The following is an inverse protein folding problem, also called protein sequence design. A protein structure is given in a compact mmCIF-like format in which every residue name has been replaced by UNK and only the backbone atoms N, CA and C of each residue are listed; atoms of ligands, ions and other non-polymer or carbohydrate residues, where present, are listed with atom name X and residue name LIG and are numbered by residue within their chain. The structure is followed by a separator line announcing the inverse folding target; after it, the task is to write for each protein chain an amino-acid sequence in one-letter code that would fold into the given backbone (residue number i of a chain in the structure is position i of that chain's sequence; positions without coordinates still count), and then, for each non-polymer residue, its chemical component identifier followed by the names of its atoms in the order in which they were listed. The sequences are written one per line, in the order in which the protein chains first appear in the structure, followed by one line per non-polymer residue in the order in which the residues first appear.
data_IF_585842104853
#
_entry.id   IF_585842104853
#
_cell.length_a   1.000
_cell.length_b   1.000
_cell.length_c   1.000
_cell.angle_alpha   90.00
_cell.angle_beta   90.00
_cell.angle_gamma   90.00
#
_symmetry.space_group_name_H-M   'P 1'
#
loop_
_entity.id
_entity.type
_entity.pdbx_description
1 polymer ?
#
# COMPACT_ATOMS: atom_id res chain seq x y z
N UNK A 1 -8.60 24.77 10.12
CA UNK A 1 -9.43 24.76 9.13
C UNK A 1 -9.90 23.41 9.53
N UNK A 2 -11.08 22.96 9.43
CA UNK A 2 -12.41 22.19 10.49
C UNK A 2 -13.27 21.67 9.49
N UNK A 3 -13.24 21.74 8.22
CA UNK A 3 -14.11 21.29 7.09
C UNK A 3 -12.93 20.30 6.08
N UNK A 4 -13.65 18.86 5.80
CA UNK A 4 -13.47 17.88 5.18
C UNK A 4 -14.12 17.64 4.19
N UNK A 5 -13.70 16.82 2.78
CA UNK A 5 -14.55 16.38 1.91
C UNK A 5 -13.95 15.42 1.87
N UNK A 6 -14.80 14.17 1.96
CA UNK A 6 -14.49 12.42 1.72
C UNK A 6 -15.41 12.01 0.59
N UNK A 7 -14.32 11.60 -0.79
CA UNK A 7 -15.32 11.19 -2.19
C UNK A 7 -15.27 9.60 -2.26
N UNK A 8 -16.14 9.02 -1.98
CA UNK A 8 -16.20 7.23 -2.06
C UNK A 8 -15.97 6.98 -0.76
N UNK A 9 -17.73 6.25 -0.20
CA UNK A 9 -17.90 5.64 1.05
C UNK A 9 -17.87 3.81 0.67
N UNK A 10 -16.69 3.29 0.50
CA UNK A 10 -16.49 1.70 0.32
C UNK A 10 -15.95 1.51 1.85
N UNK A 11 -15.83 0.72 1.86
CA UNK A 11 -15.54 0.03 3.49
C UNK A 11 -14.34 0.81 4.06
N UNK A 12 -13.17 1.18 3.49
CA UNK A 12 -12.27 2.54 4.10
C UNK A 12 -12.60 3.94 3.70
N UNK A 13 -13.31 4.09 3.08
CA UNK A 13 -13.47 5.55 3.01
C UNK A 13 -14.52 6.21 4.19
N UNK A 14 -15.74 4.80 4.48
CA UNK A 14 -16.49 5.53 5.46
C UNK A 14 -15.81 5.16 6.67
N UNK A 15 -15.17 4.20 6.95
CA UNK A 15 -14.35 4.38 7.73
C UNK A 15 -13.41 5.69 8.53
N UNK A 16 -12.39 6.20 6.87
CA UNK A 16 -12.67 7.87 6.79
C UNK A 16 -13.09 8.93 7.50
N UNK A 17 -14.06 8.86 7.09
CA UNK A 17 -14.97 9.97 7.37
C UNK A 17 -15.78 9.58 8.74
N UNK A 18 -16.15 8.73 8.91
CA UNK A 18 -16.47 8.18 10.72
C UNK A 18 -15.28 8.71 11.55
N UNK A 19 -13.92 8.42 11.28
CA UNK A 19 -12.51 8.48 12.29
C UNK A 19 -12.81 10.17 12.13
N UNK A 20 -13.32 11.39 10.82
CA UNK A 20 -13.18 12.18 10.86
C UNK A 20 -13.85 12.97 11.75
N UNK A 21 -15.53 12.74 11.85
CA UNK A 21 -16.05 13.08 12.13
C UNK A 21 -15.79 12.62 14.00
N UNK A 22 -15.43 11.66 14.54
CA UNK A 22 -15.52 11.37 16.00
C UNK A 22 -14.46 12.05 16.45
N UNK A 23 -13.37 12.48 15.91
CA UNK A 23 -12.71 13.90 15.79
C UNK A 23 -12.89 15.77 15.76
N UNK A 24 -14.70 15.63 15.48
CA UNK A 24 -15.00 16.69 15.41
C UNK A 24 -14.96 17.68 14.08
N UNK A 25 -14.12 17.02 13.05
CA UNK A 25 -14.22 17.73 11.94
C UNK A 25 -16.03 17.79 11.56
N UNK A 26 -15.91 18.73 10.64
CA UNK A 26 -17.18 18.86 9.68
C UNK A 26 -16.80 18.04 8.40
N UNK A 27 -17.43 17.12 8.17
CA UNK A 27 -17.08 16.07 6.91
C UNK A 27 -18.88 16.55 6.33
N UNK A 28 -18.29 16.56 4.64
CA UNK A 28 -18.90 16.40 4.12
C UNK A 28 -18.49 15.14 3.16
N UNK A 29 -19.72 14.31 2.84
CA UNK A 29 -19.30 12.79 1.96
C UNK A 29 -20.23 13.22 0.60
N UNK A 30 -19.75 12.08 -0.61
CA UNK A 30 -20.32 12.16 -1.69
C UNK A 30 -19.72 10.50 -1.92
N UNK A 31 -20.95 9.79 -2.45
CA UNK A 31 -20.79 8.83 -3.13
C UNK A 31 -21.97 7.96 -4.03
N UNK A 32 -21.26 7.74 -5.36
CA UNK A 32 -22.39 7.47 -6.54
C UNK A 32 -23.65 6.45 -5.49
N UNK A 33 -23.82 5.81 -4.85
CA UNK A 33 -24.90 5.27 -4.05
C UNK A 33 -24.77 6.10 -2.88
N UNK A 34 -25.88 7.29 -3.04
CA UNK A 34 -26.14 8.14 -1.79
C UNK A 34 -26.59 6.85 -0.16
N UNK A 35 -27.39 5.68 -0.76
CA UNK A 35 -27.55 5.10 0.60
C UNK A 35 -26.18 4.73 1.39
N UNK A 36 -24.70 4.36 0.76
CA UNK A 36 -23.89 4.08 1.86
C UNK A 36 -23.73 5.34 2.60
N UNK A 37 -24.08 6.64 2.88
CA UNK A 37 -23.88 8.00 3.07
C UNK A 37 -24.88 8.10 4.62
N UNK A 38 -26.08 6.95 4.92
CA UNK A 38 -26.76 7.51 5.60
C UNK A 38 -26.59 7.23 7.01
N UNK A 39 -25.58 6.14 7.28
CA UNK A 39 -24.89 6.05 8.45
C UNK A 39 -24.09 7.17 8.74
N UNK A 40 -23.61 7.22 8.03
CA UNK A 40 -22.32 9.03 8.44
C UNK A 40 -23.11 9.79 8.52
N UNK A 41 -24.12 10.11 7.77
CA UNK A 41 -25.53 11.55 7.81
C UNK A 41 -26.05 11.17 9.19
N UNK A 42 -26.48 10.51 9.73
CA UNK A 42 -26.91 10.12 11.14
C UNK A 42 -25.99 10.17 12.30
N UNK A 43 -24.44 10.35 11.89
CA UNK A 43 -23.79 10.43 13.24
C UNK A 43 -22.96 12.15 12.30
N UNK A 44 -23.76 12.70 11.80
CA UNK A 44 -23.19 13.89 11.67
C UNK A 44 -22.72 14.47 10.31
N UNK A 45 -22.44 13.66 9.40
CA UNK A 45 -21.68 14.17 8.08
C UNK A 45 -23.15 15.04 7.15
N UNK A 46 -22.55 15.72 6.34
CA UNK A 46 -23.41 16.34 5.21
C UNK A 46 -23.30 15.34 4.06
N UNK A 47 -24.33 15.17 3.54
CA UNK A 47 -24.25 14.69 1.93
C UNK A 47 -24.38 15.51 0.93
N UNK A 48 -23.27 15.45 -0.12
CA UNK A 48 -23.19 16.26 -0.95
C UNK A 48 -24.27 15.97 -2.19
N UNK A 49 -24.86 16.77 -2.78
CA UNK A 49 -25.89 16.21 -3.91
C UNK A 49 -24.83 15.58 -5.13
N UNK A 50 -24.24 16.59 -5.70
CA UNK A 50 -23.46 15.77 -6.26
C UNK A 50 -21.44 16.42 -6.27
N UNK A 51 -20.64 16.02 -7.18
CA UNK A 51 -19.22 15.57 -6.67
C UNK A 51 -18.47 17.40 -6.66
N UNK A 52 -18.77 18.05 -7.56
CA UNK A 52 -18.59 19.39 -7.77
C UNK A 52 -19.09 19.99 -6.54
N UNK A 53 -20.28 20.11 -5.16
CA UNK A 53 -20.83 20.32 -4.48
C UNK A 53 -19.98 20.26 -3.42
N UNK A 54 -19.75 18.35 -3.29
CA UNK A 54 -18.57 17.89 -1.94
C UNK A 54 -16.87 18.80 -2.39
N UNK A 55 -16.55 18.83 -3.47
CA UNK A 55 -15.42 19.31 -3.14
C UNK A 55 -15.56 21.62 -2.91
N UNK A 56 -16.64 21.82 -3.61
CA UNK A 56 -16.80 23.44 -3.07
C UNK A 56 -16.99 23.64 -1.61
N UNK A 57 -17.37 22.57 -0.84
CA UNK A 57 -17.58 22.23 0.98
C UNK A 57 -16.57 22.60 1.43
N UNK A 58 -15.19 22.02 1.38
CA UNK A 58 -13.80 22.16 1.81
C UNK A 58 -13.10 22.59 1.13
N UNK A 59 -11.78 23.09 1.66
CA UNK A 59 -10.36 23.44 1.04
C UNK A 59 -9.45 22.30 0.41
N UNK A 60 -9.99 21.14 1.24
CA UNK A 60 -9.44 19.51 0.98
C UNK A 60 -10.47 18.99 1.36
N UNK A 61 -9.98 17.77 -0.06
CA UNK A 61 -10.77 16.79 -0.44
C UNK A 61 -10.11 15.68 -0.27
N UNK A 62 -10.55 14.33 0.18
CA UNK A 62 -10.23 12.94 0.44
C UNK A 62 -10.82 12.38 -0.41
N UNK A 63 -10.23 11.63 -1.22
CA UNK A 63 -10.97 10.89 -2.52
C UNK A 63 -10.39 9.45 -2.24
N UNK A 64 -10.99 8.45 -1.90
CA UNK A 64 -11.22 7.02 -1.70
C UNK A 64 -12.28 6.11 -2.13
N UNK A 65 -11.61 5.34 -3.42
CA UNK A 65 -13.00 5.10 -4.05
C UNK A 65 -11.40 3.27 -4.98
N UNK A 66 -12.49 3.06 -5.30
CA UNK A 66 -11.78 1.58 -6.16
C UNK A 66 -10.49 1.54 -6.36
N UNK A 67 -10.32 2.36 -7.24
CA UNK A 67 -8.78 2.93 -8.12
C UNK A 67 -8.75 4.36 -8.72
N UNK A 68 -7.28 4.33 -9.26
CA UNK A 68 -7.26 5.89 -9.82
C UNK A 68 -8.33 5.95 -10.94
N UNK A 69 -8.64 4.92 -11.98
CA UNK A 69 -9.38 5.37 -12.84
C UNK A 69 -11.00 5.77 -12.96
N UNK A 70 -11.57 4.91 -11.30
CA UNK A 70 -12.85 5.33 -10.84
C UNK A 70 -12.67 6.89 -10.23
N UNK A 71 -11.76 6.68 -9.81
CA UNK A 71 -11.53 9.06 -9.22
C UNK A 71 -11.56 9.60 -10.42
N UNK A 72 -10.50 9.11 -11.55
CA UNK A 72 -10.72 9.98 -12.37
C UNK A 72 -12.39 10.37 -13.03
N UNK A 73 -12.66 9.26 -13.64
CA UNK A 73 -13.66 9.45 -14.36
C UNK A 73 -15.12 10.39 -13.01
N UNK A 74 -15.12 10.19 -12.13
CA UNK A 74 -16.10 10.71 -11.10
C UNK A 74 -15.55 12.34 -11.25
N UNK A 75 -13.88 12.72 -11.31
CA UNK A 75 -13.54 14.14 -11.38
C UNK A 75 -13.56 14.56 -12.15
N UNK A 76 -13.28 14.18 -13.59
CA UNK A 76 -13.11 14.31 -14.96
C UNK A 76 -14.53 15.32 -15.65
N UNK A 77 -15.33 15.81 -14.52
CA UNK A 77 -16.94 16.52 -15.57
C UNK A 77 -16.50 17.73 -15.23
N UNK A 78 -17.01 18.66 -16.41
CA UNK A 78 -16.82 20.29 -16.29
C UNK A 78 -17.16 21.47 -14.80
N UNK A 79 -18.40 20.83 -14.65
CA UNK A 79 -18.64 21.09 -13.15
C UNK A 79 -17.46 20.50 -12.09
N UNK A 80 -17.28 19.57 -12.23
CA UNK A 80 -15.86 19.25 -10.70
C UNK A 80 -15.03 20.68 -11.37
N UNK A 81 -14.13 20.13 -12.56
CA UNK A 81 -13.08 20.91 -13.08
C UNK A 81 -13.03 22.81 -12.78
N UNK A 82 -14.51 23.27 -12.76
CA UNK A 82 -14.76 24.37 -12.90
C UNK A 82 -14.47 24.77 -11.22
N UNK A 83 -14.78 23.53 -10.14
CA UNK A 83 -14.74 23.34 -8.39
C UNK A 83 -13.12 23.63 -8.27
N UNK A 84 -12.25 22.81 -8.65
CA UNK A 84 -11.17 22.69 -8.66
C UNK A 84 -10.23 23.83 -7.61
N UNK A 85 -10.15 24.81 -8.84
CA UNK A 85 -9.43 25.66 -8.76
C UNK A 85 -9.05 26.31 -6.92
N UNK A 86 -7.26 26.58 -6.89
CA UNK A 86 -7.03 26.83 -5.10
C UNK A 86 -7.48 25.74 -4.52
N UNK A 87 -7.95 24.44 -4.66
CA UNK A 87 -8.07 23.58 -3.89
C UNK A 87 -7.03 22.32 -3.26
N UNK A 88 -7.27 21.54 -2.94
CA UNK A 88 -6.59 19.90 -2.29
C UNK A 88 -7.31 19.24 -2.61
N UNK A 89 -6.43 17.95 -3.49
CA UNK A 89 -7.10 16.87 -3.61
C UNK A 89 -6.00 15.64 -2.71
N UNK A 90 -6.37 14.80 -1.94
CA UNK A 90 -5.74 13.86 -1.71
C UNK A 90 -6.29 12.29 -2.11
N UNK A 91 -5.07 11.96 -2.66
CA UNK A 91 -5.56 10.70 -3.39
C UNK A 91 -5.41 9.56 -2.30
N UNK A 92 -6.11 8.86 -2.18
CA UNK A 92 -6.13 7.72 -0.66
C UNK A 92 -6.61 6.19 -1.57
N UNK A 93 -6.44 6.02 -2.93
CA UNK A 93 -7.20 4.97 -3.63
C UNK A 93 -5.67 4.42 -4.34
N UNK A 94 -6.27 3.17 -4.04
CA UNK A 94 -5.14 2.41 -4.54
C UNK A 94 -4.50 2.62 -6.36
N UNK A 95 -3.22 2.65 -6.82
CA UNK A 95 -3.21 2.93 -8.29
C UNK A 95 -1.32 2.59 -8.26
N UNK A 96 -0.90 3.00 -10.07
CA UNK A 96 -0.02 2.41 -10.22
C UNK A 96 1.09 3.96 -10.09
N UNK A 97 2.17 4.14 -9.97
CA UNK A 97 3.15 5.21 -9.89
C UNK A 97 3.04 6.09 -11.17
N UNK A 98 2.47 5.54 -12.28
CA UNK A 98 1.91 6.00 -13.59
C UNK A 98 1.17 7.08 -13.45
N UNK A 99 -0.35 6.08 -12.84
CA UNK A 99 -1.55 7.05 -12.71
C UNK A 99 -1.09 7.88 -11.45
N UNK A 100 -0.54 8.00 -10.81
CA UNK A 100 -0.37 9.21 -10.09
C UNK A 100 0.50 10.37 -10.57
N UNK A 101 1.12 10.12 -11.33
CA UNK A 101 1.38 11.33 -12.41
C UNK A 101 0.72 11.90 -13.27
N UNK A 102 0.06 11.03 -14.08
CA UNK A 102 -1.36 11.40 -14.41
C UNK A 102 -2.42 12.19 -14.15
N UNK A 103 -2.54 11.89 -12.89
CA UNK A 103 -3.75 12.87 -12.12
C UNK A 103 -3.27 13.80 -11.21
N UNK A 104 -1.69 13.69 -11.20
CA UNK A 104 -0.72 15.21 -10.72
C UNK A 104 -1.08 15.85 -11.64
N UNK A 105 -0.58 16.23 -13.24
CA UNK A 105 -0.32 16.45 -14.28
C UNK A 105 -1.96 16.76 -14.13
N UNK A 106 -3.21 16.00 -14.42
CA UNK A 106 -4.65 16.69 -14.84
C UNK A 106 -4.96 17.88 -13.63
N UNK A 107 -4.65 17.66 -12.35
CA UNK A 107 -4.97 18.48 -11.12
C UNK A 107 -4.54 19.75 -11.53
N UNK A 108 -3.31 19.81 -11.97
CA UNK A 108 -2.33 21.29 -11.85
C UNK A 108 -2.91 21.94 -13.27
N UNK A 109 -3.47 20.96 -14.16
CA UNK A 109 -4.40 22.21 -14.92
C UNK A 109 -5.20 22.73 -14.84
N UNK A 110 -5.94 22.23 -13.52
CA UNK A 110 -7.12 23.12 -12.77
C UNK A 110 -6.72 24.06 -11.46
N UNK A 111 -5.45 24.35 -11.69
CA UNK A 111 -4.80 25.20 -10.45
C UNK A 111 -4.96 24.25 -8.92
N UNK A 112 -4.89 23.13 -8.58
CA UNK A 112 -5.47 22.31 -7.67
C UNK A 112 -4.11 21.71 -7.39
N UNK A 113 -4.09 21.55 -6.01
CA UNK A 113 -2.72 21.03 -5.28
C UNK A 113 -3.10 19.41 -5.27
N UNK A 114 -2.49 18.55 -5.32
CA UNK A 114 -2.36 17.27 -5.45
C UNK A 114 -1.37 16.45 -4.25
N UNK A 115 -2.18 15.46 -3.75
CA UNK A 115 -1.15 14.53 -2.44
C UNK A 115 -1.84 13.34 -2.63
N UNK A 116 -0.94 12.56 -3.06
CA UNK A 116 -0.74 11.20 -3.88
C UNK A 116 -0.45 10.11 -2.14
N UNK A 117 -1.44 9.35 -1.64
CA UNK A 117 -1.05 8.56 -0.75
C UNK A 117 -1.54 7.59 -0.93
N UNK A 118 -1.17 6.58 0.05
CA UNK A 118 -1.12 4.68 0.01
C UNK A 118 -1.44 4.60 1.74
N UNK A 119 -2.60 4.09 2.36
CA UNK A 119 -2.94 3.48 3.29
C UNK A 119 -2.35 2.00 3.09
N UNK A 120 -1.34 1.60 4.30
CA UNK A 120 -0.87 0.78 4.88
C UNK A 120 -1.45 0.53 5.65
N UNK A 121 -2.90 0.01 5.94
CA UNK A 121 -3.80 -0.19 7.23
C UNK A 121 -5.20 -0.32 6.70
N UNK A 122 -5.45 -1.61 7.56
CA UNK A 122 -7.18 -2.01 7.20
C UNK A 122 -7.98 -1.26 7.72
N UNK A 123 -9.02 -1.08 7.71
CA UNK A 123 -9.84 0.01 7.96
C UNK A 123 -10.18 -0.07 9.59
N UNK A 124 -10.32 -1.19 10.65
CA UNK A 124 -10.45 -1.69 11.91
C UNK A 124 -9.18 -0.51 12.45
N UNK A 125 -8.31 -0.58 11.72
CA UNK A 125 -6.82 0.46 12.34
C UNK A 125 -6.90 1.70 12.01
N UNK A 126 -7.58 2.19 11.24
CA UNK A 126 -7.44 4.05 10.90
C UNK A 126 -8.12 4.57 12.39
N UNK A 127 -7.48 5.31 12.46
CA UNK A 127 -7.11 6.46 13.48
C UNK A 127 -6.63 5.91 15.13
N UNK A 128 -6.01 4.41 14.59
CA UNK A 128 -4.32 4.07 16.09
C UNK A 128 -3.10 4.39 15.46
N UNK A 129 -2.86 4.40 16.60
CA UNK A 129 -1.47 5.06 16.16
C UNK A 129 -0.31 4.03 15.63
N UNK A 130 -0.47 3.07 15.28
CA UNK A 130 -0.23 1.80 14.01
C UNK A 130 -0.90 1.84 12.76
N UNK A 131 -1.71 2.55 12.41
CA UNK A 131 -2.03 2.99 11.14
C UNK A 131 -0.66 3.96 10.69
N UNK A 132 -0.54 3.34 9.37
CA UNK A 132 0.09 4.22 8.37
C UNK A 132 -0.39 4.85 7.15
N UNK A 133 -0.20 5.95 6.48
CA UNK A 133 -0.30 6.98 5.43
C UNK A 133 0.94 7.40 4.84
N UNK A 134 1.36 6.61 3.79
CA UNK A 134 2.47 7.32 2.97
C UNK A 134 1.95 8.44 2.15
N UNK A 135 2.79 9.35 1.95
CA UNK A 135 2.32 10.09 1.30
C UNK A 135 3.08 11.23 0.54
N UNK A 136 3.07 11.37 -0.48
CA UNK A 136 4.01 12.43 -1.30
C UNK A 136 3.58 13.25 -2.75
N UNK A 137 4.24 14.34 -2.63
CA UNK A 137 2.90 14.74 -3.58
C UNK A 137 3.33 16.30 -3.22
N UNK A 138 2.61 17.35 -3.86
CA UNK A 138 2.86 18.64 -3.47
C UNK A 138 2.97 19.08 -1.78
N UNK A 139 4.06 19.77 -1.38
CA UNK A 139 4.19 20.16 0.05
C UNK A 139 3.51 20.66 0.67
N UNK A 140 2.70 21.89 -0.04
CA UNK A 140 1.20 22.47 0.16
C UNK A 140 0.27 22.02 0.23
N UNK A 141 0.09 20.60 -0.52
CA UNK A 141 -0.74 19.87 -0.38
C UNK A 141 -0.77 18.77 0.84
N UNK A 142 0.30 18.87 1.02
CA UNK A 142 0.57 17.64 2.67
C UNK A 142 0.58 18.76 3.90
N UNK A 143 0.84 20.00 4.02
CA UNK A 143 0.53 20.57 4.89
C UNK A 143 -0.86 21.46 4.86
N UNK A 144 -1.81 21.49 3.79
CA UNK A 144 -2.89 22.00 4.47
C UNK A 144 -3.53 20.60 4.92
N UNK A 145 -3.30 19.28 4.32
CA UNK A 145 -3.95 17.71 4.81
C UNK A 145 -3.64 17.27 5.79
N UNK A 146 -2.20 17.32 6.69
CA UNK A 146 -1.68 16.97 7.44
C UNK A 146 -2.65 16.56 8.49
N UNK A 147 -3.42 17.59 9.47
CA UNK A 147 -4.49 17.49 10.26
C UNK A 147 -5.31 16.62 10.04
N UNK A 148 -5.58 16.66 8.92
CA UNK A 148 -6.78 15.45 8.84
C UNK A 148 -6.11 13.84 8.52
N UNK A 149 -5.16 14.00 7.85
CA UNK A 149 -4.34 12.64 8.15
C UNK A 149 -4.17 12.42 9.28
N UNK A 150 -3.17 13.06 10.24
CA UNK A 150 -2.92 12.83 11.57
C UNK A 150 -3.90 12.30 12.27
N UNK A 151 -4.89 12.70 12.05
CA UNK A 151 -6.16 12.09 12.45
C UNK A 151 -6.61 10.76 12.00
N UNK A 152 -6.56 10.29 10.64
CA UNK A 152 -6.94 8.90 10.62
C UNK A 152 -6.08 7.99 10.81
N UNK A 153 -4.40 8.22 11.18
CA UNK A 153 -3.36 8.00 10.93
C UNK A 153 -1.85 8.14 11.91
N UNK A 154 -1.85 7.63 12.73
CA UNK A 154 -0.59 7.79 13.64
C UNK A 154 0.78 7.90 13.29
N UNK A 155 0.71 7.37 12.02
CA UNK A 155 2.05 7.23 11.15
C UNK A 155 1.91 8.04 9.98
N UNK A 156 2.22 9.18 9.46
CA UNK A 156 2.00 9.84 8.27
C UNK A 156 2.94 10.30 7.64
N UNK A 157 3.87 9.53 6.95
CA UNK A 157 5.29 9.80 6.54
C UNK A 157 5.46 10.09 5.19
N UNK A 158 5.61 11.73 4.79
CA UNK A 158 6.10 12.54 3.85
C UNK A 158 7.21 11.90 2.88
N UNK A 159 7.03 11.36 2.06
CA UNK A 159 8.28 11.27 0.98
C UNK A 159 8.81 11.59 0.03
N UNK A 160 8.73 13.13 0.02
CA UNK A 160 8.61 14.32 -0.84
C UNK A 160 7.81 14.35 -2.03
N UNK A 161 8.49 15.11 -3.00
CA UNK A 161 7.61 16.21 -3.73
C UNK A 161 7.61 15.08 -4.56
N UNK A 162 8.52 14.12 -5.39
CA UNK A 162 7.98 12.89 -6.32
C UNK A 162 6.83 12.31 -6.11
N UNK A 163 5.53 12.69 -6.42
CA UNK A 163 3.90 12.60 -6.85
C UNK A 163 3.90 10.77 -6.42
N UNK A 164 4.98 10.27 -6.93
CA UNK A 164 4.77 9.21 -7.36
C UNK A 164 5.25 7.99 -6.42
N UNK A 165 6.25 8.66 -5.86
CA UNK A 165 6.92 7.78 -4.02
C UNK A 165 5.71 6.96 -3.36
N UNK A 166 4.54 7.51 -2.60
CA UNK A 166 3.68 7.20 -2.09
C UNK A 166 3.07 5.72 -2.65
N UNK A 167 2.34 5.99 -3.99
CA UNK A 167 2.17 4.58 -4.90
C UNK A 167 3.11 3.53 -5.01
N UNK A 168 4.16 4.16 -5.49
CA UNK A 168 5.63 3.06 -5.78
C UNK A 168 5.95 2.70 -4.19
N UNK A 169 6.06 2.99 -3.21
CA UNK A 169 6.33 2.29 -1.75
C UNK A 169 4.58 1.56 -1.87
N UNK A 170 3.56 1.48 -1.88
CA UNK A 170 2.43 0.92 -1.34
C UNK A 170 2.34 -0.34 -2.47
N UNK A 171 2.68 -0.23 -3.82
CA UNK A 171 3.13 -1.20 -4.49
C UNK A 171 4.25 -2.49 -4.19
N UNK A 172 5.27 -2.13 -3.94
CA UNK A 172 6.52 -2.61 -3.57
C UNK A 172 6.08 -3.29 -1.97
N UNK A 173 5.58 -2.49 -0.51
CA UNK A 173 5.08 -3.87 -0.07
C UNK A 173 3.77 -4.58 -0.05
N UNK A 174 2.82 -4.30 -1.06
CA UNK A 174 1.90 -4.94 -1.58
C UNK A 174 2.26 -6.51 -2.05
N UNK A 175 3.58 -5.95 -3.03
CA UNK A 175 4.63 -7.11 -3.36
C UNK A 175 5.60 -8.05 -2.45
N UNK A 176 5.78 -7.49 -1.44
CA UNK A 176 6.37 -7.69 -0.21
C UNK A 176 5.28 -8.97 0.42
N UNK A 177 4.61 -8.13 0.88
CA UNK A 177 2.93 -8.90 1.42
C UNK A 177 2.59 -10.06 0.61
N UNK A 178 2.24 -10.27 -0.56
CA UNK A 178 2.27 -10.98 -1.13
C UNK A 178 2.64 -12.16 -1.28
N UNK A 179 4.41 -11.87 -1.52
CA UNK A 179 5.38 -12.91 -1.59
C UNK A 179 4.97 -13.79 -0.13
N UNK A 180 5.39 -13.21 0.68
CA UNK A 180 5.21 -13.16 2.42
C UNK A 180 4.16 -14.94 2.59
N UNK A 181 2.96 -13.73 1.59
CA UNK A 181 1.64 -15.09 2.09
C UNK A 181 1.88 -16.13 1.52
N UNK A 182 2.50 -16.06 0.18
CA UNK A 182 2.24 -17.37 -0.85
C UNK A 182 3.68 -18.58 -0.62
N UNK A 183 4.44 -17.63 0.36
CA UNK A 183 5.35 -18.47 1.25
C UNK A 183 4.69 -19.29 2.10
N UNK A 184 3.86 -18.52 3.08
CA UNK A 184 3.60 -19.10 4.12
C UNK A 184 2.55 -20.07 3.26
N UNK A 185 1.14 -19.87 3.01
CA UNK A 185 0.70 -21.28 2.32
C UNK A 185 1.45 -22.31 1.86
N UNK A 186 2.20 -22.33 0.90
CA UNK A 186 3.31 -23.40 0.91
C UNK A 186 3.70 -24.20 2.16
N UNK A 187 4.53 -23.15 3.31
CA UNK A 187 4.53 -23.97 4.21
C UNK A 187 3.49 -24.65 5.11
N UNK A 188 2.44 -24.29 5.03
CA UNK A 188 1.29 -24.78 5.67
C UNK A 188 0.87 -25.90 5.19
N UNK A 189 1.14 -25.47 3.84
CA UNK A 189 0.87 -27.33 2.90
C UNK A 189 2.40 -28.09 3.62
N UNK A 190 3.14 -28.17 3.47
CA UNK A 190 4.15 -28.84 4.53
C UNK A 190 3.94 -29.08 5.65
N UNK A 191 3.77 -28.74 6.77
CA UNK A 191 2.71 -28.74 7.90
C UNK A 191 1.92 -29.84 7.38
N UNK A 192 0.87 -29.38 7.13
CA UNK A 192 -0.16 -30.14 6.34
C UNK A 192 -0.03 -32.07 5.96
N UNK A 193 0.99 -32.17 5.77
CA UNK A 193 1.28 -33.10 4.66
C UNK A 193 2.44 -34.04 5.88
N UNK A 194 3.05 -34.11 7.02
CA UNK A 194 3.35 -34.15 7.96
C UNK A 194 2.27 -33.74 9.62
N UNK A 195 0.96 -33.75 8.97
CA UNK A 195 0.18 -33.82 10.06
C UNK A 195 0.41 -32.82 11.17
N UNK A 196 1.19 -32.00 11.24
CA UNK A 196 1.72 -30.48 11.95
C UNK A 196 0.55 -29.44 12.10
N UNK A 197 0.04 -29.03 12.91
CA UNK A 197 -1.00 -28.08 13.12
C UNK A 197 0.11 -26.16 12.82
N UNK A 198 -1.05 -26.23 11.64
CA UNK A 198 -0.95 -24.32 10.77
C UNK A 198 -0.54 -23.54 11.84
N UNK A 199 -1.63 -23.95 12.66
CA UNK A 199 -1.97 -22.09 13.74
C UNK A 199 -0.73 -22.13 14.45
N UNK A 200 -0.28 -23.69 15.34
CA UNK A 200 0.78 -23.26 16.21
C UNK A 200 2.27 -22.61 15.57
N UNK A 201 2.04 -23.19 13.87
CA UNK A 201 3.41 -22.31 13.25
C UNK A 201 3.44 -20.80 12.72
N UNK A 202 1.94 -20.61 13.11
CA UNK A 202 1.56 -18.53 12.66
C UNK A 202 2.27 -18.18 13.90
N UNK A 203 1.56 -18.89 15.02
CA UNK A 203 2.27 -18.66 16.22
C UNK A 203 3.79 -17.90 16.45
N UNK A 204 4.30 -19.31 15.86
CA UNK A 204 5.90 -19.15 15.47
C UNK A 204 6.33 -17.93 14.99
N UNK A 205 5.87 -17.70 13.47
CA UNK A 205 5.73 -16.69 12.71
C UNK A 205 6.02 -15.12 13.62
N UNK A 206 4.82 -15.35 14.26
CA UNK A 206 4.28 -14.06 14.72
C UNK A 206 5.47 -13.79 16.07
N UNK A 207 5.88 -14.83 16.64
CA UNK A 207 7.16 -14.22 17.64
C UNK A 207 8.67 -13.91 16.89
N UNK A 208 8.87 -14.53 15.65
CA UNK A 208 9.87 -14.74 15.13
C UNK A 208 9.94 -13.51 14.12
N UNK A 209 9.08 -12.76 13.98
CA UNK A 209 8.75 -11.87 13.08
C UNK A 209 9.95 -10.55 13.33
N UNK A 210 9.71 -10.98 14.52
CA UNK A 210 10.99 -9.10 14.42
C UNK A 210 12.37 -9.73 13.52
N UNK A 211 12.81 -11.08 14.11
CA UNK A 211 14.34 -11.51 13.53
C UNK A 211 14.16 -11.43 12.08
N UNK A 212 13.05 -11.64 11.09
CA UNK A 212 12.44 -11.50 10.03
C UNK A 212 12.64 -10.19 9.32
N UNK A 213 12.26 -8.92 9.69
CA UNK A 213 12.50 -7.84 10.02
C UNK A 213 13.75 -7.47 9.63
N UNK A 214 14.56 -7.57 10.76
CA UNK A 214 15.62 -7.31 10.58
C UNK A 214 16.97 -7.69 9.60
N UNK A 215 16.19 -9.76 9.27
CA UNK A 215 17.20 -10.07 8.01
C UNK A 215 16.39 -8.71 6.68
N UNK A 216 15.31 -8.70 6.68
CA UNK A 216 15.05 -7.63 5.28
C UNK A 216 16.12 -6.89 5.48
N UNK A 217 16.17 -6.10 6.40
CA UNK A 217 16.46 -4.54 6.87
C UNK A 217 18.33 -4.95 6.46
N UNK A 218 19.15 -5.99 6.82
CA UNK A 218 20.05 -5.98 6.71
C UNK A 218 20.22 -6.20 4.36
N UNK A 219 19.06 -7.09 4.19
CA UNK A 219 19.54 -7.60 3.12
C UNK A 219 19.14 -6.39 1.73
N UNK A 220 18.39 -5.06 2.61
CA UNK A 220 18.23 -3.63 2.06
C UNK A 220 19.16 -3.03 1.99
N UNK A 221 19.86 -3.12 3.20
CA UNK A 221 21.55 -2.33 2.63
C UNK A 221 22.68 -2.79 2.22
N UNK A 222 22.38 -4.30 2.04
CA UNK A 222 23.52 -4.84 0.69
C UNK A 222 23.15 -4.58 -0.17
N UNK A 223 21.95 -4.29 -0.71
CA UNK A 223 21.11 -4.27 -1.96
C UNK A 223 21.28 -2.68 -2.61
N UNK A 224 21.07 -1.30 -1.48
CA UNK A 224 21.70 -0.08 -1.25
C UNK A 224 23.15 -0.31 -1.19
N UNK A 225 24.38 -0.68 -1.04
CA UNK A 225 25.02 0.12 -0.91
C UNK A 225 26.45 -1.12 -2.25
N UNK A 226 25.15 -1.96 -3.18
CA UNK A 226 25.76 -2.94 -3.92
C UNK A 226 27.34 -4.03 -3.58
N UNK A 227 26.86 -4.03 -2.48
CA UNK A 227 28.61 -4.96 -1.83
C UNK A 227 28.10 -6.55 -1.36
N UNK A 228 27.76 -7.20 -2.71
CA UNK A 228 27.36 -8.60 -2.41
C UNK A 228 28.22 -9.89 -1.59
N UNK A 229 30.08 -9.33 -1.57
CA UNK A 229 31.20 -9.93 -1.78
C UNK A 229 31.28 -10.45 -0.54
N UNK A 230 30.68 -9.94 0.24
CA UNK A 230 31.13 -11.30 1.80
C UNK A 230 29.52 -11.53 2.53
N UNK A 231 29.03 -12.21 1.52
CA UNK A 231 27.74 -13.17 2.14
C UNK A 231 27.23 -13.58 3.47
N UNK A 232 26.54 -13.33 4.54
CA UNK A 232 26.00 -13.89 5.35
C UNK A 232 25.53 -15.39 5.05
N UNK A 233 24.82 -15.36 3.97
CA UNK A 233 23.78 -16.41 3.41
C UNK A 233 24.25 -16.39 1.68
N UNK A 234 24.93 -17.09 0.80
CA UNK A 234 25.21 -17.17 -0.50
C UNK A 234 24.56 -17.41 -1.20
N UNK A 235 24.07 -17.23 -2.43
CA UNK A 235 23.16 -17.85 -3.57
C UNK A 235 23.12 -19.26 -3.47
N UNK A 236 24.70 -19.74 -3.48
CA UNK A 236 24.93 -21.15 -3.79
C UNK A 236 24.48 -22.04 -2.45
N UNK A 237 24.34 -21.60 -1.65
CA UNK A 237 23.90 -22.14 -0.22
C UNK A 237 22.43 -22.04 0.13
N UNK A 238 21.76 -21.32 -0.28
CA UNK A 238 20.33 -20.97 -0.59
C UNK A 238 19.91 -21.91 -1.38
N UNK A 239 20.42 -21.92 -2.70
CA UNK A 239 19.84 -22.87 -3.67
C UNK A 239 19.92 -24.30 -3.03
N UNK A 240 20.57 -24.62 -2.64
CA UNK A 240 20.53 -25.93 -1.66
C UNK A 240 19.46 -25.97 -1.13
N UNK A 241 18.78 -25.17 -0.25
CA UNK A 241 17.46 -24.96 0.49
C UNK A 241 16.05 -25.14 -0.35
N UNK A 242 16.08 -24.43 -1.57
CA UNK A 242 15.52 -24.44 -2.74
C UNK A 242 14.77 -25.77 -3.17
N UNK A 243 16.36 -26.43 -3.43
CA UNK A 243 15.96 -28.43 -3.81
C UNK A 243 15.48 -28.86 -2.87
N UNK A 244 15.64 -29.29 -1.81
CA UNK A 244 15.08 -29.90 -0.83
C UNK A 244 13.58 -29.25 -0.17
N UNK A 245 13.00 -28.19 -0.79
CA UNK A 245 11.68 -27.49 -0.67
C UNK A 245 11.14 -28.22 -2.09
N UNK A 246 11.67 -28.33 -3.55
CA UNK A 246 11.02 -29.14 -4.19
C UNK A 246 10.80 -30.83 -4.00
N UNK A 247 12.34 -31.14 -3.58
CA UNK A 247 12.14 -32.77 -3.26
C UNK A 247 10.85 -33.23 -2.13
N UNK A 248 10.76 -32.22 -0.90
CA UNK A 248 9.57 -32.18 -0.05
C UNK A 248 8.39 -32.15 -1.02
N UNK A 249 8.12 -31.38 -1.85
CA UNK A 249 7.45 -31.27 -1.97
C UNK A 249 6.42 -32.15 -3.41
N UNK A 250 7.59 -32.60 -3.79
CA UNK A 250 7.41 -34.13 -4.92
C UNK A 250 6.89 -35.15 -4.22
N UNK A 251 7.69 -35.39 -2.57
CA UNK A 251 7.31 -36.36 -2.00
C UNK A 251 6.42 -36.58 -1.44
N UNK A 252 5.85 -35.20 -1.04
CA UNK A 252 4.20 -34.44 0.11
C UNK A 252 3.53 -34.34 -0.48
N UNK A 253 3.36 -34.89 -2.46
CA UNK A 253 2.18 -35.05 -3.18
C UNK A 253 1.96 -33.22 -3.43
N UNK A 254 2.60 -32.02 -2.60
CA UNK A 254 1.84 -31.24 -2.57
C UNK A 254 2.59 -29.85 -4.32
N UNK A 255 1.46 -29.05 -4.05
CA UNK A 255 1.81 -27.91 -5.26
C UNK A 255 3.62 -27.18 -5.00
N UNK A 256 4.26 -27.32 -6.06
CA UNK A 256 5.33 -27.38 -6.42
C UNK A 256 5.84 -25.79 -6.65
N UNK A 257 4.74 -24.47 -7.48
CA UNK A 257 4.65 -23.90 -8.11
C UNK A 257 5.54 -23.02 -7.80
N UNK A 258 5.69 -22.62 -5.95
CA UNK A 258 6.40 -21.87 -5.49
C UNK A 258 7.94 -21.85 -5.39
N UNK A 259 8.01 -23.06 -4.81
CA UNK A 259 10.00 -23.37 -4.90
C UNK A 259 10.18 -23.57 -6.71
N UNK A 260 9.63 -24.02 -7.22
CA UNK A 260 9.69 -23.92 -8.90
C UNK A 260 10.60 -22.49 -8.82
N UNK A 261 9.10 -21.28 -9.11
CA UNK A 261 9.52 -20.00 -9.25
C UNK A 261 10.67 -19.74 -8.55
N UNK A 262 11.05 -20.26 -7.32
CA UNK A 262 12.12 -19.63 -6.55
C UNK A 262 13.54 -20.14 -7.42
N UNK A 263 13.89 -21.61 -7.40
CA UNK A 263 14.99 -22.03 -8.56
C UNK A 263 14.92 -21.67 -9.22
N UNK A 264 14.13 -21.14 -10.37
CA UNK A 264 14.04 -20.24 -11.77
C UNK A 264 15.33 -19.16 -11.50
N UNK A 265 14.59 -18.37 -10.44
CA UNK A 265 15.78 -16.97 -10.28
C UNK A 265 17.04 -17.25 -9.49
N UNK A 266 16.87 -18.49 -9.05
CA UNK A 266 18.30 -19.12 -8.20
C UNK A 266 19.02 -19.44 -9.67
N UNK A 267 19.07 -20.26 -10.81
CA UNK A 267 19.39 -21.08 -11.37
C UNK A 267 19.95 -19.40 -12.56
N UNK A 268 18.98 -18.81 -12.77
CA UNK A 268 19.62 -17.18 -13.36
C UNK A 268 20.99 -16.77 -12.90
N UNK A 269 20.98 -16.86 -11.23
CA UNK A 269 22.18 -15.52 -10.60
C UNK A 269 23.30 -16.75 -10.63
N UNK A 270 22.93 -18.18 -10.50
CA UNK A 270 24.25 -18.97 -10.61
C UNK A 270 25.02 -18.80 -12.00
N UNK A 271 24.08 -18.91 -12.99
CA UNK A 271 24.58 -18.82 -14.45
C UNK A 271 25.10 -17.64 -14.44
N UNK A 272 24.06 -16.65 -13.98
CA UNK A 272 25.38 -15.24 -14.08
C UNK A 272 26.90 -14.77 -13.30
N UNK A 273 27.15 -16.47 -12.46
CA UNK A 273 28.39 -16.14 -11.82
C UNK A 273 28.02 -15.51 -10.36
N UNK A 274 26.70 -15.54 -9.97
CA UNK A 274 26.81 -14.82 -8.67
C UNK A 274 26.68 -15.78 -7.04
N UNK A 275 26.97 -16.63 -7.90
CA UNK A 275 27.01 -17.97 -6.52
C UNK A 275 27.62 -17.79 -5.21
N UNK A 276 28.46 -17.20 -5.51
CA UNK A 276 29.20 -16.97 -4.46
C UNK A 276 28.77 -15.55 -3.76
N UNK A 277 28.15 -14.58 -3.90
CA UNK A 277 27.29 -13.45 -3.30
C UNK A 277 26.82 -13.55 -2.83
N UNK A 278 25.91 -12.83 -2.30
CA UNK A 278 24.81 -12.94 -0.49
C UNK A 278 23.62 -13.28 -1.23
N UNK A 279 22.52 -13.24 -0.49
CA UNK A 279 21.36 -13.77 -1.55
C UNK A 279 20.65 -12.81 -1.93
N UNK A 280 21.23 -11.54 -1.75
CA UNK A 280 20.00 -10.58 -2.25
C UNK A 280 21.06 -9.83 -3.76
N UNK A 281 22.07 -10.62 -4.30
CA UNK A 281 22.31 -10.66 -5.44
C UNK A 281 20.96 -11.25 -6.27
N UNK A 282 20.31 -11.99 -5.96
CA UNK A 282 19.02 -12.29 -6.84
C UNK A 282 18.44 -10.90 -7.63
N UNK A 283 18.50 -9.10 -7.11
CA UNK A 283 17.97 -8.51 -7.87
C UNK A 283 18.53 -8.07 -9.03
N UNK A 284 19.73 -9.09 -8.93
CA UNK A 284 20.56 -8.66 -10.35
C UNK A 284 20.21 -9.01 -11.78
N UNK A 285 19.21 -10.08 -11.41
CA UNK A 285 18.79 -11.23 -12.78
C UNK A 285 17.10 -10.96 -12.39
N UNK A 286 16.54 -9.85 -11.37
CA UNK A 286 15.06 -9.37 -11.64
C UNK A 286 14.78 -8.56 -12.34
N UNK A 287 15.50 -8.07 -13.36
CA UNK A 287 15.32 -6.71 -14.15
C UNK A 287 14.81 -6.96 -15.72
#
# INVERSE_FOLDING_TARGET
MNKVTVIGLGSMGSTLAQVLLQNGYRVTVWNRSSAKAEPLVKEGAVLAPDVASAIRASKVSIICVSDYRTSYDILDTEEVKQSLAGRVLVQLSTGSPQQARDNEAWAREYDTEYLDGAIAAAPPQMGKPDATIFTSGSITAFQQSEPFLKCLAGNVPYLGEQVSAASSTELAFLSYLFGSYLGFFHAARILEADGLRVDAFGSMIAHVSQVVGDVIKYESEVIQSEKYDNPQSSVNMCMTTVELLMEQAREAGINNEFPLFAQGLFKKALDAGYGHEELSALIKVMR
#
